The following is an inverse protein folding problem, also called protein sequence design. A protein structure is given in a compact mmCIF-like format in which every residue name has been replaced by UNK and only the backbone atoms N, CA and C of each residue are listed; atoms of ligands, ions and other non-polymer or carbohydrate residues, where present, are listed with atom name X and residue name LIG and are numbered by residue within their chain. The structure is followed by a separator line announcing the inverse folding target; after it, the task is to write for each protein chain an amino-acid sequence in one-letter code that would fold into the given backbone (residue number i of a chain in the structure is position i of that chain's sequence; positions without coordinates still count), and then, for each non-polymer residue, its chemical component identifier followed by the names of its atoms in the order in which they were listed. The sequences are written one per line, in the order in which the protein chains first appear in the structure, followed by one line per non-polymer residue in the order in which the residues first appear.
data_IF_710906768424
#
_entry.id   IF_710906768424
#
_cell.length_a   1.000
_cell.length_b   1.000
_cell.length_c   1.000
_cell.angle_alpha   90.00
_cell.angle_beta   90.00
_cell.angle_gamma   90.00
#
_symmetry.space_group_name_H-M   'P 1'
#
loop_
_entity.id
_entity.type
_entity.pdbx_description
1 polymer ?
#
# COMPACT_ATOMS: atom_id res chain seq x y z
N UNK A 1 -8.34 -21.32 8.10
CA UNK A 1 -7.78 -20.78 9.06
C UNK A 1 -8.33 -18.64 9.13
N UNK A 2 -8.95 -18.46 9.69
CA UNK A 2 -9.34 -16.75 9.32
C UNK A 2 -8.14 -16.32 9.06
N UNK A 3 -8.44 -15.66 7.80
CA UNK A 3 -7.84 -14.41 6.84
C UNK A 3 -7.40 -13.48 8.06
N UNK A 4 -6.63 -13.22 9.23
CA UNK A 4 -6.24 -12.24 10.22
C UNK A 4 -4.89 -11.13 9.74
N UNK A 5 -5.19 -9.94 9.58
CA UNK A 5 -4.45 -9.02 9.40
C UNK A 5 -4.04 -8.39 10.18
N UNK A 6 -3.13 -7.88 10.25
CA UNK A 6 -2.16 -7.10 11.51
C UNK A 6 -1.85 -5.97 11.16
N UNK A 7 -2.12 -4.92 12.21
CA UNK A 7 -0.88 -3.42 11.64
C UNK A 7 0.12 -2.93 12.53
N UNK A 8 1.18 -2.58 12.13
CA UNK A 8 2.21 -2.25 13.17
C UNK A 8 2.16 -0.63 13.50
N UNK A 9 2.04 -0.29 14.66
CA UNK A 9 1.75 0.53 15.15
C UNK A 9 2.82 1.80 15.02
N UNK A 10 4.15 1.66 14.45
CA UNK A 10 4.93 2.08 13.63
C UNK A 10 4.81 2.86 12.20
N UNK A 11 3.49 2.48 11.84
CA UNK A 11 2.78 2.81 10.29
C UNK A 11 1.38 3.39 10.68
N UNK A 12 0.26 3.35 11.63
CA UNK A 12 -0.62 3.69 12.12
C UNK A 12 -0.79 4.62 13.34
N UNK A 13 0.48 4.71 14.09
CA UNK A 13 0.64 5.94 15.18
C UNK A 13 1.69 6.92 14.45
N UNK A 14 1.92 6.67 13.11
CA UNK A 14 2.91 7.71 12.22
C UNK A 14 2.29 8.68 12.18
N UNK A 15 2.95 10.06 12.66
CA UNK A 15 2.09 11.57 12.38
C UNK A 15 1.79 11.34 10.72
N UNK A 16 2.38 11.04 9.82
CA UNK A 16 2.20 10.96 8.43
C UNK A 16 0.70 10.17 8.24
N UNK A 17 0.35 9.51 9.03
CA UNK A 17 -1.06 8.63 9.23
C UNK A 17 -2.08 9.33 10.05
N UNK A 18 -1.72 9.88 10.89
CA UNK A 18 -3.06 10.75 11.64
C UNK A 18 -2.62 11.86 11.44
N UNK A 19 -2.29 12.50 10.54
CA UNK A 19 -2.58 14.08 10.07
C UNK A 19 -3.33 13.43 9.09
N UNK A 20 -3.95 12.53 8.39
CA UNK A 20 -5.10 11.96 7.29
C UNK A 20 -6.27 12.00 7.80
N UNK A 21 -7.34 12.91 6.85
CA UNK A 21 -8.94 12.23 7.50
C UNK A 21 -9.18 10.90 8.10
N UNK A 22 -9.71 10.68 9.18
CA UNK A 22 -10.52 9.67 9.44
C UNK A 22 -10.84 8.75 7.79
N UNK A 23 -11.89 9.20 7.12
CA UNK A 23 -12.14 8.73 6.32
C UNK A 23 -11.12 7.49 5.64
N UNK A 24 -9.99 8.64 5.30
CA UNK A 24 -8.91 7.92 4.52
C UNK A 24 -8.10 6.67 5.23
N UNK A 25 -8.03 6.91 6.45
CA UNK A 25 -7.58 6.32 7.58
C UNK A 25 -8.09 5.04 7.46
N UNK A 26 -9.49 5.17 7.59
CA UNK A 26 -10.67 3.73 7.42
C UNK A 26 -10.31 3.30 6.25
N UNK A 27 -10.50 4.13 5.22
CA UNK A 27 -10.14 3.26 3.99
C UNK A 27 -8.92 2.36 3.67
N UNK A 28 -8.05 2.72 4.52
CA UNK A 28 -6.30 2.18 4.37
C UNK A 28 -6.74 0.84 5.15
N UNK A 29 -7.43 0.88 6.11
CA UNK A 29 -7.97 -0.55 6.94
C UNK A 29 -8.76 -1.60 6.34
N UNK A 30 -9.98 -0.51 5.44
CA UNK A 30 -10.78 -1.59 4.50
C UNK A 30 -10.23 -2.21 3.29
N UNK A 31 -9.05 -1.68 2.93
CA UNK A 31 -8.55 -1.91 1.98
C UNK A 31 -7.13 -3.33 2.33
N UNK A 32 -6.89 -3.17 3.28
CA UNK A 32 -5.39 -3.48 4.06
C UNK A 32 -6.11 -5.17 4.36
N UNK A 33 -7.36 -5.30 5.13
CA UNK A 33 -8.53 -6.41 5.16
C UNK A 33 -8.91 -7.22 3.82
N UNK A 34 -8.99 -6.31 2.73
CA UNK A 34 -9.36 -7.16 1.45
C UNK A 34 -8.01 -7.52 1.05
N UNK A 35 -6.79 -7.52 0.85
CA UNK A 35 -5.73 -7.30 0.24
C UNK A 35 -5.56 -9.14 0.47
N UNK A 36 -5.03 -9.32 -1.21
CA UNK A 36 -4.22 -11.25 -1.01
C UNK A 36 -3.02 -10.70 0.05
N UNK A 37 -2.33 -12.31 0.03
CA UNK A 37 -1.30 -12.23 0.59
C UNK A 37 0.44 -11.61 0.74
N UNK A 38 0.41 -10.94 -0.79
CA UNK A 38 0.88 -9.98 -1.05
C UNK A 38 0.74 -8.60 -0.83
N UNK A 39 -0.76 -8.17 -0.63
CA UNK A 39 -1.18 -6.41 -0.18
C UNK A 39 -1.60 -6.07 -1.36
N UNK A 40 -1.98 -6.80 -2.60
CA UNK A 40 -2.65 -6.17 -3.89
C UNK A 40 -4.20 -6.68 -3.39
N UNK A 41 -4.50 -5.44 -3.89
CA UNK A 41 -6.19 -5.46 -3.98
C UNK A 41 -6.83 -5.17 -5.60
N UNK A 42 -7.49 -5.93 -6.05
CA UNK A 42 -7.89 -5.17 -7.41
C UNK A 42 -9.16 -4.90 -7.47
N UNK A 43 -9.91 -4.66 -6.72
CA UNK A 43 -11.53 -3.96 -6.42
C UNK A 43 -11.64 -2.48 -5.57
N UNK A 44 -10.87 -1.80 -5.66
CA UNK A 44 -10.35 -0.45 -4.49
C UNK A 44 -11.81 0.42 -4.65
N UNK A 45 -12.41 0.75 -6.05
CA UNK A 45 -13.23 1.31 -6.37
C UNK A 45 -14.50 0.56 -5.52
N UNK A 46 -14.94 -0.85 -5.39
CA UNK A 46 -15.96 -1.65 -4.62
C UNK A 46 -15.84 -1.57 -3.79
N UNK A 47 -14.79 -1.74 -3.07
CA UNK A 47 -14.87 -1.51 -1.20
C UNK A 47 -15.44 0.14 -0.88
N UNK A 48 -14.58 1.03 -1.54
CA UNK A 48 -15.24 2.46 -1.66
C UNK A 48 -16.29 2.47 -1.78
N UNK A 49 -17.10 1.68 -2.70
CA UNK A 49 -18.95 1.91 -2.76
C UNK A 49 -19.10 1.43 -1.69
N UNK A 50 -19.23 0.16 -1.41
CA UNK A 50 -19.78 -0.90 -0.27
C UNK A 50 -19.17 -0.21 1.16
N UNK A 51 -18.11 0.50 1.31
CA UNK A 51 -17.96 1.03 2.63
C UNK A 51 -18.55 2.05 2.89
N UNK A 52 -18.78 3.12 1.88
CA UNK A 52 -19.56 4.76 1.71
C UNK A 52 -18.63 5.47 1.80
N UNK A 53 -17.26 5.07 1.55
CA UNK A 53 -16.18 6.52 1.56
C UNK A 53 -16.11 7.30 -0.09
N UNK A 54 -14.98 8.38 0.20
CA UNK A 54 -15.29 9.30 -1.14
C UNK A 54 -13.77 8.54 -2.15
N UNK A 55 -13.95 8.64 -3.38
CA UNK A 55 -12.68 8.08 -4.00
C UNK A 55 -11.33 9.38 -3.62
N UNK A 56 -11.94 10.88 -3.02
CA UNK A 56 -10.69 11.60 -2.52
C UNK A 56 -10.23 11.04 -1.45
N UNK A 57 -11.07 10.35 -0.44
CA UNK A 57 -9.29 9.12 0.19
C UNK A 57 -8.97 8.44 -0.13
N UNK A 58 -9.04 7.85 -1.21
CA UNK A 58 -8.19 6.74 -1.93
C UNK A 58 -7.05 8.20 -2.41
N UNK A 59 -6.99 9.19 -3.19
CA UNK A 59 -6.35 10.20 -3.39
C UNK A 59 -5.00 10.54 -2.42
N UNK A 60 -5.82 10.47 -1.32
CA UNK A 60 -5.05 10.79 0.25
C UNK A 60 -4.17 9.73 -0.10
N UNK A 61 -4.72 8.55 0.12
CA UNK A 61 -3.55 7.48 0.20
C UNK A 61 -2.67 7.21 -0.93
N UNK A 62 -2.40 7.42 -2.13
CA UNK A 62 -1.81 7.72 -2.97
C UNK A 62 -0.93 8.71 -2.77
N UNK A 63 -1.04 9.98 -2.79
CA UNK A 63 -0.61 11.01 -2.73
C UNK A 63 0.61 11.24 -1.79
N UNK A 64 -0.18 10.29 0.19
CA UNK A 64 1.07 10.20 0.66
C UNK A 64 1.90 8.72 1.03
N UNK A 65 1.19 8.15 -0.42
CA UNK A 65 2.31 6.84 -0.32
C UNK A 65 1.73 5.52 0.54
N UNK A 66 0.74 5.90 1.15
CA UNK A 66 0.02 4.77 1.70
C UNK A 66 0.03 3.44 0.82
N UNK A 67 -0.95 3.64 -0.56
CA UNK A 67 -1.05 2.85 -1.40
C UNK A 67 -0.20 3.47 -2.73
N UNK A 68 -0.18 2.17 -3.22
CA UNK A 68 0.80 2.04 -4.82
C UNK A 68 -0.11 1.88 -6.17
N UNK A 69 -0.45 2.55 -7.11
CA UNK A 69 -1.22 1.92 -8.08
C UNK A 69 -0.97 1.42 -9.38
N UNK A 70 -1.53 0.93 -9.98
CA UNK A 70 -1.24 0.49 -11.43
C UNK A 70 -2.28 0.74 -12.64
N UNK A 71 -1.73 0.81 -13.97
CA UNK A 71 -3.03 0.94 -14.59
C UNK A 71 -4.03 0.61 -14.39
N UNK A 72 -4.31 -0.74 -14.23
CA UNK A 72 -5.64 -1.54 -14.48
C UNK A 72 -6.61 -1.69 -12.95
N UNK A 73 -6.34 -0.36 -12.84
CA UNK A 73 -7.25 0.01 -11.17
C UNK A 73 -6.94 -1.25 -10.05
N UNK A 74 -5.82 -1.91 -10.28
CA UNK A 74 -5.25 -2.49 -9.05
C UNK A 74 -4.52 -1.36 -7.91
N UNK A 75 -4.19 -2.18 -6.91
CA UNK A 75 -3.50 -1.00 -5.82
C UNK A 75 -2.58 -2.49 -5.31
N UNK A 76 -1.36 -1.78 -4.33
CA UNK A 76 -0.82 -2.54 -3.62
C UNK A 76 -0.42 -1.80 -2.36
N UNK A 77 -0.57 -2.26 -1.13
CA UNK A 77 -1.02 -1.63 0.42
C UNK A 77 1.02 -1.51 0.54
N UNK A 78 1.41 -0.24 0.22
CA UNK A 78 2.44 0.14 0.39
C UNK A 78 3.46 -0.40 2.06
N UNK A 79 2.98 -0.14 2.74
CA UNK A 79 3.26 -1.33 4.16
C UNK A 79 2.95 -2.69 4.44
N UNK A 80 2.54 -3.50 3.78
CA UNK A 80 1.98 -4.93 3.51
C UNK A 80 2.89 -5.53 4.42
N UNK A 81 4.05 -5.55 3.87
CA UNK A 81 4.70 -6.87 4.87
C UNK A 81 5.87 -6.58 6.03
N UNK A 82 5.36 -5.01 5.96
CA UNK A 82 5.57 -4.68 7.69
C UNK A 82 4.50 -4.83 8.39
N UNK A 83 3.24 -4.73 7.83
CA UNK A 83 2.01 -4.56 8.57
C UNK A 83 1.67 -6.40 9.15
N UNK A 84 1.93 -7.46 8.27
CA UNK A 84 1.50 -8.84 7.99
C UNK A 84 2.86 -9.52 7.75
N UNK A 85 3.27 -10.68 8.54
CA UNK A 85 4.24 -11.32 8.74
C UNK A 85 3.48 -12.55 7.99
N UNK A 86 3.35 -12.97 7.02
CA UNK A 86 2.70 -14.60 6.25
C UNK A 86 4.08 -15.33 6.31
N UNK A 87 3.99 -16.23 6.74
CA UNK A 87 4.86 -17.53 7.01
C UNK A 87 5.09 -17.94 5.06
N UNK A 88 5.86 -18.66 5.15
CA UNK A 88 6.19 -18.52 3.34
C UNK A 88 5.27 -19.93 3.13
N UNK A 89 5.34 -21.23 3.87
CA UNK A 89 4.38 -22.64 4.07
C UNK A 89 2.90 -21.79 3.61
N UNK A 90 2.62 -20.76 3.73
CA UNK A 90 0.85 -20.53 3.66
C UNK A 90 0.89 -19.43 2.82
N UNK A 91 1.78 -18.16 2.42
CA UNK A 91 1.48 -17.42 1.99
C UNK A 91 1.13 -17.79 0.62
N UNK A 92 -0.34 -17.43 -0.04
CA UNK A 92 -0.30 -17.64 -1.58
C UNK A 92 -0.08 -16.23 -2.25
N UNK A 93 0.37 -16.76 -3.71
CA UNK A 93 1.30 -15.41 -4.54
C UNK A 93 0.06 -14.59 -5.14
N UNK A 94 0.05 -13.61 -5.12
CA UNK A 94 -0.59 -12.67 -6.36
C UNK A 94 -1.09 -13.47 -7.50
N UNK A 95 -2.36 -13.05 -8.16
CA UNK A 95 -2.13 -13.24 -9.32
C UNK A 95 -1.42 -12.24 -10.19
N UNK A 96 -1.36 -10.94 -9.61
CA UNK A 96 -0.87 -9.30 -10.35
C UNK A 96 0.94 -10.16 -10.61
N UNK A 97 1.44 -10.81 -11.17
CA UNK A 97 2.40 -11.25 -11.25
C UNK A 97 3.31 -10.07 -11.62
N UNK A 98 3.18 -9.50 -13.34
CA UNK A 98 3.57 -8.49 -13.65
C UNK A 98 3.67 -6.96 -12.47
N UNK A 99 2.72 -7.16 -11.96
CA UNK A 99 2.59 -5.53 -10.93
C UNK A 99 3.64 -5.74 -9.95
N UNK A 100 3.47 -6.88 -9.41
CA UNK A 100 4.41 -7.47 -8.31
C UNK A 100 6.38 -7.63 -8.72
N UNK A 101 6.35 -7.51 -10.01
CA UNK A 101 7.56 -7.69 -10.55
C UNK A 101 8.16 -6.31 -10.88
N UNK A 102 7.50 -5.41 -10.92
CA UNK A 102 7.68 -3.74 -10.94
C UNK A 102 7.83 -3.59 -9.69
N UNK A 103 8.01 -4.11 -8.65
CA UNK A 103 7.88 -4.07 -7.22
C UNK A 103 9.49 -4.16 -6.64
N UNK A 104 9.72 -3.30 -5.85
CA UNK A 104 11.00 -3.85 -4.67
C UNK A 104 10.60 -3.37 -3.27
N UNK A 105 11.21 -4.06 -2.26
CA UNK A 105 10.99 -3.43 -0.92
C UNK A 105 12.49 -2.78 -0.60
N UNK A 106 12.09 -1.96 0.44
CA UNK A 106 13.31 -0.85 1.59
C UNK A 106 13.63 -1.65 2.21
N UNK A 107 14.74 -1.34 2.67
CA UNK A 107 15.48 -2.51 3.92
C UNK A 107 14.26 -2.45 4.65
N UNK A 108 13.44 -1.49 5.01
CA UNK A 108 12.39 -1.68 6.53
C UNK A 108 11.03 -2.38 5.90
N UNK A 109 10.95 -3.31 4.52
CA UNK A 109 10.08 -3.95 3.86
C UNK A 109 9.16 -2.83 3.50
N UNK A 110 8.71 -1.82 3.07
CA UNK A 110 7.77 -0.79 2.27
C UNK A 110 8.41 -1.19 1.19
N UNK A 111 6.98 -1.34 -0.06
CA UNK A 111 6.84 -1.90 -1.46
C UNK A 111 7.29 -0.39 -1.96
N UNK A 112 8.31 -0.27 -3.16
CA UNK A 112 8.59 0.91 -3.94
C UNK A 112 8.39 0.08 -5.15
N UNK A 113 8.47 0.98 -6.26
CA UNK A 113 7.83 1.21 -8.07
C UNK A 113 9.58 1.22 -8.16
N UNK A 114 10.35 -0.34 -9.25
CA UNK A 114 11.59 0.04 -9.35
C UNK A 114 11.79 0.97 -10.43
N UNK A 115 10.77 1.96 -10.88
CA UNK A 115 11.24 2.96 -11.76
C UNK A 115 11.52 4.22 -10.77
N UNK A 116 11.53 4.16 -9.32
CA UNK A 116 12.10 5.34 -8.69
C UNK A 116 13.20 4.91 -7.83
N UNK A 117 13.76 4.09 -8.65
CA UNK A 117 15.35 3.76 -8.18
C UNK A 117 16.73 4.06 -9.15
N UNK A 118 16.23 5.14 -10.00
CA UNK A 118 17.46 6.10 -10.41
C UNK A 118 16.07 7.03 -10.72
N UNK A 119 16.73 8.45 -10.40
CA UNK A 119 18.27 9.08 -10.37
C UNK A 119 18.30 9.79 -9.10
N UNK A 120 19.59 9.94 -8.66
CA UNK A 120 19.97 11.02 -7.92
C UNK A 120 19.86 12.46 -8.39
N UNK A 121 18.93 13.48 -8.16
CA UNK A 121 19.11 14.95 -8.54
C UNK A 121 20.40 15.36 -7.81
N UNK A 122 21.48 14.97 -8.28
CA UNK A 122 22.90 15.52 -7.60
C UNK A 122 23.30 16.82 -8.78
N UNK A 123 23.18 17.75 -8.34
CA UNK A 123 23.46 19.40 -9.08
C UNK A 123 22.60 20.35 -8.35
N UNK A 124 23.06 20.53 -6.83
CA UNK A 124 23.04 21.64 -6.35
C UNK A 124 24.47 22.30 -6.46
N UNK A 125 24.71 23.22 -7.78
CA UNK A 125 25.66 24.01 -7.74
C UNK A 125 25.52 24.88 -8.17
N UNK A 126 24.68 26.00 -6.97
CA UNK A 126 24.55 27.42 -7.69
C UNK A 126 25.44 28.33 -6.91
N UNK A 127 26.56 29.19 -7.83
CA UNK A 127 27.01 29.89 -7.43
C UNK A 127 28.65 29.97 -6.70
#
# INVERSE_FOLDING_TARGET
MADKRMFSLKIVDSDLFLDMPLSSQCLYFHLSMRADDDGFVDNPKKIIKIIGANEDDLKILITKGFVIVFERGIIVITHWKINNYIRNDRRKETMYITEKQSLTQTENGAYIKLENLGIPNDDQVST
#
